data_IF_299397194815
#
_entry.id   IF_299397194815
#
_cell.length_a   1.000
_cell.length_b   1.000
_cell.length_c   1.000
_cell.angle_alpha   90.00
_cell.angle_beta   90.00
_cell.angle_gamma   90.00
#
_symmetry.space_group_name_H-M   'P 1'
#
loop_
_entity.id
_entity.type
_entity.pdbx_description
1 polymer ?
#
# COMPACT_ATOMS: atom_id res chain seq x y z
N UNK A 1 -8.31 5.44 9.22
CA UNK A 1 -8.38 5.07 7.48
C UNK A 1 -8.26 3.46 7.98
N UNK A 2 -8.59 2.48 6.52
CA UNK A 2 -8.11 1.20 6.41
C UNK A 2 -6.87 0.83 5.51
N UNK A 3 -6.72 -0.49 5.71
CA UNK A 3 -5.49 -0.62 5.11
C UNK A 3 -5.93 -2.11 4.09
N UNK A 4 -5.20 -1.79 3.15
CA UNK A 4 -5.09 -2.97 1.64
C UNK A 4 -3.30 -3.58 1.98
N UNK A 5 -3.35 -4.89 1.60
CA UNK A 5 -2.21 -5.95 1.34
C UNK A 5 -1.66 -5.46 -0.04
N UNK A 6 -0.82 -4.39 -0.70
CA UNK A 6 0.07 -4.65 -1.92
C UNK A 6 1.13 -5.23 -2.07
N UNK A 7 0.45 -6.66 -2.71
CA UNK A 7 0.99 -8.26 -2.96
C UNK A 7 0.98 -8.18 -4.36
N UNK A 8 1.21 -8.39 -5.11
CA UNK A 8 0.80 -8.13 -6.65
C UNK A 8 1.03 -9.71 -7.20
N UNK A 9 0.31 -9.84 -7.58
CA UNK A 9 -0.14 -11.69 -7.77
C UNK A 9 -0.28 -12.81 -6.74
N UNK A 10 -0.57 -11.87 -5.82
CA UNK A 10 -1.44 -12.42 -5.04
C UNK A 10 -2.81 -12.86 -4.83
N UNK A 11 -3.35 -14.00 -4.94
CA UNK A 11 -4.63 -14.20 -4.14
C UNK A 11 -5.44 -13.37 -3.72
N UNK A 12 -6.73 -13.38 -3.37
CA UNK A 12 -7.29 -12.73 -2.34
C UNK A 12 -7.38 -13.42 -1.39
N UNK A 13 -7.50 -14.76 -1.01
CA UNK A 13 -7.27 -15.34 0.06
C UNK A 13 -5.66 -14.88 0.71
N UNK A 14 -4.37 -15.10 -0.03
CA UNK A 14 -3.43 -14.50 0.65
C UNK A 14 -3.46 -13.63 1.04
N UNK A 15 -4.20 -12.67 0.43
CA UNK A 15 -3.87 -11.06 0.43
C UNK A 15 -4.72 -10.76 1.97
N UNK A 16 -5.93 -11.66 2.26
CA UNK A 16 -6.67 -11.39 3.46
C UNK A 16 -6.07 -12.28 4.58
N UNK A 17 -4.96 -13.47 4.54
CA UNK A 17 -4.26 -13.66 5.71
C UNK A 17 -2.99 -12.57 5.94
N UNK A 18 -3.29 -12.08 4.98
CA UNK A 18 -1.84 -10.54 5.01
C UNK A 18 -2.24 -9.45 5.94
N UNK A 19 -3.78 -9.13 5.54
CA UNK A 19 -4.44 -7.95 6.78
C UNK A 19 -4.86 -8.60 7.59
N UNK A 20 -4.88 -10.09 8.18
CA UNK A 20 -5.15 -10.39 9.87
C UNK A 20 -4.13 -10.38 10.26
N UNK A 21 -3.29 -11.07 9.72
CA UNK A 21 -1.46 -10.66 10.45
C UNK A 21 -1.24 -9.09 10.84
N UNK A 22 -1.63 -8.33 9.80
CA UNK A 22 -1.29 -6.88 10.08
C UNK A 22 -2.06 -6.22 11.12
N UNK A 23 -3.38 -6.82 10.92
CA UNK A 23 -4.27 -5.87 11.83
C UNK A 23 -4.25 -6.26 13.37
N UNK A 24 -3.48 -7.76 13.46
CA UNK A 24 -3.31 -8.26 14.93
C UNK A 24 -2.49 -7.51 15.33
N UNK A 25 -1.36 -6.66 14.89
CA UNK A 25 0.14 -6.34 15.10
C UNK A 25 -0.29 -5.34 15.45
N UNK A 26 -1.25 -4.04 14.86
CA UNK A 26 -1.87 -2.98 14.86
C UNK A 26 -2.85 -3.10 16.34
N UNK A 27 -3.40 -3.88 16.43
CA UNK A 27 -4.85 -4.05 17.77
C UNK A 27 -3.87 -4.10 19.02
N UNK A 28 -2.51 -4.91 18.32
CA UNK A 28 -1.53 -5.65 20.13
C UNK A 28 -1.34 -4.12 20.72
N UNK A 29 -0.54 -3.30 19.71
CA UNK A 29 0.44 -2.28 20.02
C UNK A 29 -0.75 -1.02 20.68
N UNK A 30 -2.20 -1.14 20.33
CA UNK A 30 -3.22 -0.17 20.84
C UNK A 30 -3.07 1.31 19.46
N UNK A 31 -2.24 1.03 18.69
CA UNK A 31 -2.50 2.41 17.44
C UNK A 31 -3.24 1.81 16.88
N UNK A 32 -3.61 3.45 15.69
CA UNK A 32 -4.51 3.17 14.90
C UNK A 32 -3.57 2.48 13.81
N UNK A 33 -3.82 1.93 12.64
CA UNK A 33 -3.56 1.72 11.27
C UNK A 33 -2.55 3.29 10.55
N UNK A 34 -3.95 4.35 10.84
CA UNK A 34 -3.41 5.77 10.25
C UNK A 34 -2.05 6.20 11.33
N UNK A 35 -2.24 6.11 12.18
CA UNK A 35 -1.21 6.46 13.19
C UNK A 35 0.17 5.85 13.25
N UNK A 36 0.18 4.54 12.74
CA UNK A 36 1.53 3.91 12.63
C UNK A 36 1.74 4.05 11.75
N UNK A 37 0.88 4.26 10.30
CA UNK A 37 1.23 5.02 8.76
C UNK A 37 2.06 6.57 9.19
N UNK A 38 1.54 7.28 9.74
CA UNK A 38 1.79 8.52 9.85
C UNK A 38 3.53 8.22 10.38
N UNK A 39 4.27 7.41 11.33
CA UNK A 39 5.07 7.26 11.87
C UNK A 39 5.87 6.67 10.72
N UNK A 40 5.45 6.38 10.05
CA UNK A 40 6.45 5.68 8.92
C UNK A 40 6.80 6.65 8.30
N UNK A 41 5.76 7.45 7.52
CA UNK A 41 5.98 8.39 6.64
C UNK A 41 6.91 9.64 7.26
N UNK A 42 6.89 9.88 8.21
CA UNK A 42 7.69 10.52 9.34
C UNK A 42 9.19 10.41 9.25
N UNK A 43 9.03 8.97 9.41
CA UNK A 43 10.81 8.75 9.12
C UNK A 43 11.35 8.56 7.52
N UNK A 44 10.02 7.85 6.69
CA UNK A 44 10.78 7.57 5.75
C UNK A 44 11.06 9.00 4.91
N UNK A 45 9.88 10.23 4.70
CA UNK A 45 9.87 11.33 4.78
C UNK A 45 11.70 12.45 5.07
N UNK A 46 11.61 12.01 6.53
CA UNK A 46 12.91 12.45 6.88
C UNK A 46 14.36 11.59 5.90
N UNK A 47 14.39 10.68 5.80
CA UNK A 47 15.41 10.10 4.84
C UNK A 47 15.36 10.04 3.71
N UNK A 48 13.80 10.61 2.88
CA UNK A 48 14.08 10.88 1.86
C UNK A 48 14.64 12.56 1.33
N UNK A 49 14.56 13.38 2.51
CA UNK A 49 15.33 14.35 2.88
C UNK A 49 16.56 14.78 3.25
N UNK A 50 17.46 13.73 3.43
CA UNK A 50 18.88 13.77 3.19
C UNK A 50 19.08 13.91 4.82
N UNK A 51 17.83 13.13 6.28
CA UNK A 51 18.21 13.53 7.15
C UNK A 51 18.45 14.63 7.87
N UNK A 52 17.72 15.67 7.62
CA UNK A 52 17.76 17.12 8.46
C UNK A 52 17.70 17.37 9.91
N UNK A 53 18.96 17.96 10.64
CA UNK A 53 19.07 17.26 11.75
C UNK A 53 17.40 17.94 12.86
N UNK A 54 17.27 19.08 12.21
CA UNK A 54 15.88 19.89 12.44
C UNK A 54 14.94 19.39 12.31
N UNK A 55 14.43 18.04 11.68
CA UNK A 55 13.27 17.77 11.33
C UNK A 55 12.90 16.22 11.28
N UNK A 56 14.30 15.58 12.29
CA UNK A 56 14.53 14.19 12.95
C UNK A 56 12.65 14.01 13.57
N UNK A 57 12.23 12.64 13.17
CA UNK A 57 11.08 12.34 13.86
C UNK A 57 11.41 12.42 15.19
N UNK A 58 9.91 12.60 16.00
CA UNK A 58 10.03 12.36 17.45
C UNK A 58 10.12 10.67 18.09
N UNK A 59 10.42 10.59 19.36
CA UNK A 59 10.65 8.90 19.57
C UNK A 59 9.39 8.24 19.57
N UNK A 60 7.76 9.31 20.01
CA UNK A 60 6.39 8.79 19.41
C UNK A 60 5.93 8.10 18.27
N UNK A 61 6.85 8.87 17.03
CA UNK A 61 6.92 8.83 15.47
C UNK A 61 7.59 7.78 15.15
N UNK A 62 8.84 7.47 15.93
CA UNK A 62 9.89 6.43 15.57
C UNK A 62 9.03 4.95 16.07
N UNK A 63 8.01 5.23 17.12
CA UNK A 63 7.09 4.27 17.80
C UNK A 63 6.41 3.51 17.06
N UNK A 64 5.77 4.94 16.14
CA UNK A 64 4.57 4.60 15.91
C UNK A 64 4.69 3.72 14.06
N UNK A 65 6.27 4.22 13.44
CA UNK A 65 6.68 3.49 12.60
C UNK A 65 7.16 1.85 12.34
N UNK A 66 8.07 2.01 13.83
CA UNK A 66 8.10 0.66 14.14
C UNK A 66 7.23 -0.59 14.34
N UNK A 67 6.08 0.00 14.36
CA UNK A 67 4.42 -0.68 14.56
C UNK A 67 3.88 -1.03 13.23
N UNK A 68 4.01 -0.33 12.19
CA UNK A 68 3.97 -0.02 10.80
C UNK A 68 4.81 -0.93 10.23
N UNK A 69 6.21 -0.78 10.86
CA UNK A 69 7.29 -1.78 9.85
C UNK A 69 6.89 -3.84 10.31
N UNK A 70 6.65 -3.64 11.38
CA UNK A 70 6.23 -4.95 12.09
C UNK A 70 4.87 -5.46 11.66
N UNK A 71 4.38 -4.78 11.27
CA UNK A 71 2.69 -4.55 10.75
C UNK A 71 2.78 -5.49 9.33
N UNK A 72 3.75 -4.61 8.67
CA UNK A 72 4.06 -4.53 7.14
C UNK A 72 4.89 -5.80 7.22
N UNK A 73 5.74 -6.29 7.93
CA UNK A 73 6.21 -7.54 7.74
C UNK A 73 5.56 -8.85 8.18
N UNK A 74 4.55 -8.91 9.06
CA UNK A 74 3.99 -9.55 9.29
C UNK A 74 3.00 -10.03 8.24
N UNK A 75 2.44 -9.07 7.45
CA UNK A 75 1.57 -8.98 6.54
C UNK A 75 2.56 -9.56 4.83
N UNK A 76 3.69 -9.52 4.98
CA UNK A 76 4.20 -9.74 4.24
C UNK A 76 3.85 -11.56 4.21
N UNK A 77 5.07 -11.90 5.50
CA UNK A 77 4.98 -13.11 5.89
C UNK A 77 3.66 -14.04 6.08
N UNK A 78 2.73 -13.84 5.81
CA UNK A 78 1.51 -13.85 6.18
C UNK A 78 0.35 -14.82 4.58
N UNK A 79 1.07 -13.39 3.33
CA UNK A 79 0.20 -13.32 2.50
C UNK A 79 1.18 -14.29 1.44
N UNK A 80 2.66 -14.00 1.53
CA UNK A 80 3.07 -14.89 0.76
C UNK A 80 4.24 -16.63 1.12
N UNK A 81 3.19 -16.90 2.36
CA UNK A 81 3.56 -18.09 2.55
C UNK A 81 3.56 -19.11 1.06
N UNK A 82 4.62 -20.01 1.28
CA UNK A 82 4.67 -20.71 0.47
C UNK A 82 5.50 -20.37 -1.08
N UNK A 83 5.49 -18.84 -1.01
CA UNK A 83 6.30 -18.45 -2.55
C UNK A 83 7.75 -18.32 -2.00
N UNK A 84 8.22 -18.14 -3.96
CA UNK A 84 9.90 -18.15 -3.61
C UNK A 84 10.32 -16.77 -2.76
N UNK A 85 12.09 -17.23 -2.30
CA UNK A 85 12.35 -15.67 -2.16
C UNK A 85 12.43 -14.26 -3.22
N UNK A 86 12.45 -15.17 -4.55
CA UNK A 86 12.76 -13.83 -5.25
C UNK A 86 10.89 -13.36 -5.62
N UNK A 87 10.27 -14.01 -5.61
CA UNK A 87 8.66 -13.58 -5.85
C UNK A 87 8.32 -12.29 -4.72
N UNK A 88 8.51 -13.13 -3.28
CA UNK A 88 8.83 -12.47 -2.03
C UNK A 88 8.98 -11.01 -1.99
N UNK A 89 10.24 -11.03 -2.57
CA UNK A 89 10.77 -9.66 -2.86
C UNK A 89 10.81 -8.26 -3.60
N UNK A 90 9.10 -8.57 -4.45
CA UNK A 90 9.12 -7.82 -5.13
C UNK A 90 7.70 -7.39 -4.05
N UNK A 91 7.27 -7.98 -3.27
CA UNK A 91 6.53 -7.45 -2.51
C UNK A 91 5.92 -6.19 -1.66
N UNK A 92 5.54 -4.86 -1.96
CA UNK A 92 5.46 -3.99 -1.30
C UNK A 92 5.20 -3.63 0.18
N UNK A 93 3.90 -4.91 0.41
CA UNK A 93 3.30 -5.02 1.70
C UNK A 93 2.20 -3.99 2.03
N UNK A 94 2.51 -3.12 3.11
CA UNK A 94 0.83 -2.68 3.35
C UNK A 94 1.01 -0.90 3.21
N UNK A 95 -0.13 -0.71 2.66
CA UNK A 95 -0.69 0.51 1.76
C UNK A 95 -1.68 0.93 2.97
N UNK A 96 -1.82 2.50 3.47
CA UNK A 96 -2.92 2.94 3.40
C UNK A 96 -4.33 3.35 2.62
N UNK A 97 -5.26 3.02 2.62
CA UNK A 97 -6.21 3.33 2.10
C UNK A 97 -6.72 5.18 2.08
N UNK A 98 -6.00 5.79 0.83
CA UNK A 98 -6.71 6.87 1.00
C UNK A 98 -8.04 7.25 0.21
N UNK A 99 -7.84 6.59 -1.50
CA UNK A 99 -9.81 6.42 -2.39
C UNK A 99 -9.97 5.18 -1.74
N UNK A 100 -10.81 4.56 -0.92
CA UNK A 100 -11.04 3.44 -1.34
C UNK A 100 -12.34 3.27 -2.44
N UNK A 101 -12.79 4.47 -3.21
CA UNK A 101 -13.54 3.75 -3.58
C UNK A 101 -13.26 3.69 -5.15
N UNK A 102 -12.24 4.32 -5.11
CA UNK A 102 -10.92 3.87 -6.34
C UNK A 102 -10.02 2.40 -6.16
N UNK A 103 -9.50 2.48 -5.22
CA UNK A 103 -8.21 1.60 -5.09
C UNK A 103 -8.91 -0.06 -4.69
N UNK A 104 -10.28 0.07 -3.89
CA UNK A 104 -11.04 -0.92 -3.54
C UNK A 104 -11.88 -1.81 -4.92
N UNK A 105 -12.01 -1.03 -5.61
CA UNK A 105 -12.80 -1.48 -7.09
C UNK A 105 -12.27 -2.76 -7.88
N UNK A 106 -13.47 -3.57 -8.67
CA UNK A 106 -12.65 -4.79 -9.53
C UNK A 106 -12.02 -4.20 -10.62
N UNK A 107 -11.28 -5.61 -11.51
CA UNK A 107 -10.47 -5.02 -12.37
C UNK A 107 -11.54 -4.71 -13.35
N UNK A 108 -12.84 -4.85 -13.28
CA UNK A 108 -13.92 -4.90 -14.96
C UNK A 108 -14.30 -3.28 -14.55
N UNK A 109 -14.56 -2.85 -13.04
CA UNK A 109 -14.78 -1.56 -12.61
C UNK A 109 -13.61 -0.63 -13.35
N UNK A 110 -12.70 -1.08 -13.10
CA UNK A 110 -11.36 -0.09 -12.81
C UNK A 110 -11.29 0.24 -14.30
N UNK A 111 -10.70 -1.03 -15.25
CA UNK A 111 -11.28 -0.98 -16.55
C UNK A 111 -12.11 0.09 -17.09
N UNK A 112 -12.99 -0.07 -16.81
CA UNK A 112 -14.15 0.69 -17.57
C UNK A 112 -14.38 2.40 -17.06
N UNK A 113 -13.85 2.83 -15.19
CA UNK A 113 -13.11 3.98 -15.59
C UNK A 113 -12.24 4.78 -16.16
N UNK A 114 -11.23 3.98 -16.27
CA UNK A 114 -9.84 4.17 -17.20
C UNK A 114 -9.98 4.58 -18.03
N UNK A 115 -11.13 4.00 -19.13
CA UNK A 115 -11.67 4.26 -20.38
C UNK A 115 -12.07 5.75 -20.52
N UNK A 116 -12.94 5.79 -19.39
CA UNK A 116 -14.08 7.30 -19.53
C UNK A 116 -13.57 7.99 -19.06
N UNK A 117 -12.28 8.17 -18.04
CA UNK A 117 -11.31 9.33 -18.15
C UNK A 117 -10.60 9.66 -19.17
N UNK A 118 -10.27 8.45 -20.07
CA UNK A 118 -9.17 9.27 -21.21
C UNK A 118 -10.10 9.55 -22.30
N UNK A 119 -11.89 8.98 -22.16
CA UNK A 119 -12.34 9.77 -23.37
C UNK A 119 -13.06 11.06 -22.92
N UNK A 120 -12.73 11.29 -21.56
CA UNK A 120 -13.62 12.58 -21.44
C UNK A 120 -12.37 13.82 -21.42
N UNK A 121 -11.23 13.67 -21.54
CA UNK A 121 -9.80 14.79 -21.54
C UNK A 121 -9.33 14.37 -22.73
N UNK A 122 -9.95 14.13 -23.59
CA UNK A 122 -9.29 14.11 -25.60
C UNK A 122 -7.74 13.12 -25.00
N UNK A 123 -7.43 12.40 -24.41
CA UNK A 123 -6.33 12.04 -24.08
C UNK A 123 -5.48 13.23 -23.58
N UNK A 124 -5.49 13.93 -23.51
CA UNK A 124 -3.97 15.40 -23.63
C UNK A 124 -3.98 15.44 -21.91
N UNK A 125 -4.69 15.21 -21.37
CA UNK A 125 -3.95 15.92 -19.62
C UNK A 125 -4.36 14.52 -19.15
N UNK A 126 -4.03 13.36 -19.32
CA UNK A 126 -4.37 12.28 -18.34
C UNK A 126 -3.59 11.83 -17.51
N UNK A 127 -2.24 12.19 -17.55
CA UNK A 127 -0.64 12.51 -16.58
C UNK A 127 -1.07 12.99 -15.21
N UNK A 128 -1.74 14.27 -15.43
CA UNK A 128 -2.38 14.93 -14.41
C UNK A 128 -3.42 14.16 -13.30
N UNK A 129 -3.98 13.42 -14.03
CA UNK A 129 -5.17 12.67 -12.79
C UNK A 129 -4.74 11.72 -12.38
N UNK A 130 -4.68 12.00 -11.12
CA UNK A 130 -3.90 10.82 -10.08
C UNK A 130 -4.57 9.48 -9.74
N UNK A 131 -6.43 9.64 -10.39
CA UNK A 131 -7.31 8.33 -10.48
C UNK A 131 -6.58 7.78 -11.49
N UNK A 132 -5.95 7.81 -12.42
CA UNK A 132 -5.34 7.02 -13.53
C UNK A 132 -4.46 6.37 -12.92
N UNK A 133 -3.84 6.31 -12.27
CA UNK A 133 -2.59 5.91 -11.36
C UNK A 133 -3.28 4.79 -11.17
N UNK A 134 -3.94 5.04 -9.62
CA UNK A 134 -4.77 4.36 -8.70
C UNK A 134 -5.45 2.94 -9.83
N UNK A 135 -6.09 3.47 -10.72
CA UNK A 135 -7.31 2.59 -11.49
C UNK A 135 -6.23 1.47 -12.45
N UNK A 136 -4.92 2.29 -13.04
CA UNK A 136 -4.08 1.65 -13.35
C UNK A 136 -3.93 0.15 -12.48
N UNK A 137 -3.42 0.23 -11.46
CA UNK A 137 -2.88 -0.33 -10.09
C UNK A 137 -3.71 -1.36 -9.75
N UNK A 138 -4.81 -1.04 -10.28
CA UNK A 138 -5.93 -2.22 -9.41
C UNK A 138 -6.94 -2.65 -10.67
N UNK A 139 -6.33 -2.57 -12.09
CA UNK A 139 -5.92 -3.13 -13.21
C UNK A 139 -5.54 -4.16 -13.61
N UNK A 140 -4.25 -3.93 -13.11
CA UNK A 140 -2.92 -4.81 -13.14
C UNK A 140 -2.58 -5.43 -12.13
N UNK A 141 -3.52 -5.32 -10.94
CA UNK A 141 -3.29 -5.90 -9.32
C UNK A 141 -2.64 -7.53 -9.35
N UNK A 142 -3.67 -8.06 -10.53
CA UNK A 142 -3.36 -10.02 -10.63
C UNK A 142 -2.13 -10.01 -11.35
N UNK A 143 -1.37 -9.06 -11.89
CA UNK A 143 -0.22 -9.24 -12.77
C UNK A 143 1.15 -8.95 -11.61
N UNK A 144 2.37 -10.07 -12.31
CA UNK A 144 3.37 -9.70 -11.32
C UNK A 144 3.95 -8.40 -12.43
N UNK A 145 5.00 -7.94 -11.94
CA UNK A 145 5.63 -7.29 -12.22
C UNK A 145 6.48 -7.02 -13.51
N UNK A 146 6.88 -6.48 -15.23
CA UNK A 146 7.14 -7.24 -15.70
C UNK A 146 8.56 -7.21 -15.43
N UNK A 147 9.44 -8.75 -15.89
CA UNK A 147 10.76 -8.47 -15.70
C UNK A 147 11.34 -8.08 -16.98
#
# INVERSE_FOLDING_TARGET
>A
MEIMMDARGATPEEKQRGLAAARAVIKQSGLTAEKAAEGSFAVEGWDDMGFPPDQEPSEDEYAAADVWWAASNAAIKACCEGWSDEKRSEVRGLQLLHDPETQLVDRVTALARLRAIIQAEDGKNEFYDERVALLANVATDEMADGQ
#
